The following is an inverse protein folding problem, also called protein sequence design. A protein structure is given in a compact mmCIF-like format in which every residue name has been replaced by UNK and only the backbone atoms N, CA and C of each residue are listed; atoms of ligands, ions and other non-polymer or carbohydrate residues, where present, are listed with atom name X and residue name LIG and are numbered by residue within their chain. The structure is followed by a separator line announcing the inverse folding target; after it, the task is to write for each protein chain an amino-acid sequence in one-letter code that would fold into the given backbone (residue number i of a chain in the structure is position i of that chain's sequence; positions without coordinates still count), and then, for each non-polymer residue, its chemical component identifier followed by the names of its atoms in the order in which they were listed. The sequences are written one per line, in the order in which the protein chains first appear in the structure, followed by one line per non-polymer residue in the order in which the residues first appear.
data_IF_275915310035
#
_entry.id   IF_275915310035
#
_cell.length_a   1.000
_cell.length_b   1.000
_cell.length_c   1.000
_cell.angle_alpha   90.00
_cell.angle_beta   90.00
_cell.angle_gamma   90.00
#
_symmetry.space_group_name_H-M   'P 1'
#
loop_
_entity.id
_entity.type
_entity.pdbx_description
1 polymer ?
#
# COMPACT_ATOMS: atom_id res chain seq x y z
N UNK A 1 -4.95 20.24 -1.36
CA UNK A 1 -5.04 18.73 -1.81
C UNK A 1 -5.94 17.81 -0.72
N UNK A 2 -6.67 17.12 -0.86
CA UNK A 2 -7.84 16.44 -0.50
C UNK A 2 -6.55 14.83 -0.04
N UNK A 3 -7.01 15.12 1.47
CA UNK A 3 -6.32 13.40 2.52
C UNK A 3 -6.75 12.43 2.30
N UNK A 4 -6.87 11.21 2.04
CA UNK A 4 -7.66 10.13 3.26
C UNK A 4 -6.17 9.26 3.16
N UNK A 5 -6.35 8.72 5.21
CA UNK A 5 -5.76 8.06 5.51
C UNK A 5 -6.27 6.59 5.68
N UNK A 6 -5.08 6.10 5.33
CA UNK A 6 -5.46 4.29 5.08
C UNK A 6 -4.00 3.81 5.38
N UNK A 7 -4.09 2.37 6.16
CA UNK A 7 -2.94 1.14 6.42
C UNK A 7 -2.75 0.62 5.29
N UNK A 8 -2.09 1.02 4.68
CA UNK A 8 -1.56 0.11 2.95
C UNK A 8 -1.04 -1.32 3.46
N UNK A 9 -0.55 -1.90 4.62
CA UNK A 9 -0.56 -3.58 4.83
C UNK A 9 -1.82 -3.87 4.98
N UNK A 10 -2.96 -3.27 4.61
CA UNK A 10 -4.35 -3.79 4.90
C UNK A 10 -4.56 -4.34 3.58
N UNK A 11 -5.30 -5.31 3.12
CA UNK A 11 -5.61 -5.47 1.84
C UNK A 11 -6.64 -4.83 1.42
N UNK A 12 -7.85 -4.64 2.27
CA UNK A 12 -8.89 -3.93 2.57
C UNK A 12 -9.09 -2.73 2.27
N UNK A 13 -8.03 -1.97 2.92
CA UNK A 13 -7.88 -0.13 3.18
C UNK A 13 -7.07 0.06 1.47
N UNK A 14 -6.75 -1.11 0.71
CA UNK A 14 -6.00 -0.20 -0.72
C UNK A 14 -7.06 -0.19 -1.61
N UNK A 15 -7.87 -1.30 -1.27
CA UNK A 15 -9.10 -1.33 -2.41
C UNK A 15 -10.70 0.34 -1.96
N UNK A 16 -10.79 0.65 -0.22
CA UNK A 16 -11.42 1.69 -0.01
C UNK A 16 -10.65 2.85 -0.54
N UNK A 17 -9.48 2.64 -0.03
CA UNK A 17 -8.54 4.49 -0.83
C UNK A 17 -9.30 4.47 -2.31
N UNK A 18 -8.99 3.40 -2.99
CA UNK A 18 -9.36 3.48 -4.55
C UNK A 18 -10.55 4.02 -5.06
N UNK A 19 -11.70 3.09 -4.22
CA UNK A 19 -12.95 3.47 -3.98
C UNK A 19 -13.37 4.41 -3.62
N UNK A 20 -12.75 5.32 -2.36
CA UNK A 20 -12.82 6.42 -2.40
C UNK A 20 -12.67 7.76 -3.19
N UNK A 21 -11.36 7.14 -3.88
CA UNK A 21 -10.77 8.08 -4.90
C UNK A 21 -12.22 8.27 -6.06
N UNK A 22 -12.76 7.24 -6.41
CA UNK A 22 -13.51 7.05 -7.55
C UNK A 22 -14.44 8.07 -7.47
N UNK A 23 -15.29 7.91 -5.89
CA UNK A 23 -16.21 8.28 -5.82
C UNK A 23 -16.25 9.86 -5.33
N UNK A 24 -15.15 10.63 -4.88
CA UNK A 24 -15.22 11.78 -4.99
C UNK A 24 -14.51 12.49 -5.95
N UNK A 25 -14.08 12.02 -6.90
CA UNK A 25 -13.47 12.60 -8.13
C UNK A 25 -14.02 12.05 -9.13
N UNK A 26 -14.59 10.90 -9.19
CA UNK A 26 -15.39 10.68 -10.74
C UNK A 26 -14.70 9.48 -11.25
N UNK A 27 -13.41 9.76 -11.26
CA UNK A 27 -12.17 8.43 -12.08
C UNK A 27 -10.78 8.85 -11.35
N UNK A 28 -9.85 7.56 -11.89
CA UNK A 28 -8.91 7.73 -10.99
C UNK A 28 -8.02 7.36 -11.96
N UNK A 29 -7.29 8.61 -12.47
CA UNK A 29 -6.27 8.41 -13.78
C UNK A 29 -5.12 7.83 -13.90
N UNK A 30 -4.21 7.77 -12.55
CA UNK A 30 -2.86 7.47 -12.09
C UNK A 30 -2.90 7.08 -10.77
N UNK A 31 -1.89 5.73 -10.83
CA UNK A 31 -1.63 5.60 -9.34
C UNK A 31 -0.18 5.66 -9.15
N UNK A 32 0.48 6.17 -8.08
CA UNK A 32 1.76 6.25 -7.89
C UNK A 32 1.91 5.59 -6.40
N UNK A 33 2.28 4.01 -6.33
CA UNK A 33 2.63 3.24 -5.46
C UNK A 33 3.68 3.26 -4.40
N UNK A 34 3.73 4.65 -3.89
CA UNK A 34 5.46 4.74 -3.52
C UNK A 34 4.94 4.85 -2.14
N UNK A 35 4.47 4.08 -1.09
CA UNK A 35 5.13 3.81 0.17
C UNK A 35 5.77 2.94 0.54
N UNK A 36 6.65 3.02 1.16
CA UNK A 36 7.78 2.11 1.65
C UNK A 36 8.36 2.71 2.76
N UNK A 37 8.88 1.35 3.13
CA UNK A 37 10.01 1.39 4.63
C UNK A 37 10.82 1.08 4.55
N UNK A 38 12.28 0.73 4.96
CA UNK A 38 13.21 0.60 4.93
C UNK A 38 13.95 -0.32 6.33
N UNK A 39 15.06 -1.60 6.47
CA UNK A 39 14.80 -2.37 7.31
C UNK A 39 16.34 -2.92 6.87
N UNK A 40 17.22 -2.90 7.73
CA UNK A 40 18.56 -3.15 7.59
C UNK A 40 18.86 -4.35 8.38
N UNK A 41 19.73 -5.36 8.14
CA UNK A 41 20.19 -6.82 9.08
C UNK A 41 20.38 -7.76 8.61
N UNK A 42 21.40 -8.29 8.91
CA UNK A 42 21.86 -9.59 8.53
C UNK A 42 20.62 -10.71 8.15
N UNK A 43 20.47 -11.54 6.81
CA UNK A 43 19.79 -12.50 7.40
C UNK A 43 18.96 -13.01 8.23
N UNK A 44 20.09 -14.05 8.77
CA UNK A 44 19.84 -14.51 10.18
C UNK A 44 19.38 -13.59 11.06
N UNK A 45 19.34 -12.81 11.54
CA UNK A 45 19.01 -11.28 12.03
C UNK A 45 17.59 -11.31 11.61
N UNK A 46 17.07 -11.00 10.58
CA UNK A 46 16.49 -10.34 9.81
C UNK A 46 15.06 -10.53 10.57
N UNK A 47 14.29 -9.98 11.57
CA UNK A 47 13.05 -10.46 12.02
C UNK A 47 11.72 -10.57 10.95
N UNK A 48 11.11 -11.66 11.46
CA UNK A 48 10.12 -11.98 10.70
C UNK A 48 8.76 -10.73 10.01
N UNK A 49 8.75 -10.13 11.43
CA UNK A 49 7.41 -9.64 11.15
C UNK A 49 7.76 -8.13 10.44
N UNK A 50 9.20 -7.75 10.75
CA UNK A 50 9.70 -6.63 9.45
C UNK A 50 9.43 -7.15 7.80
N UNK A 51 10.08 -8.76 7.86
CA UNK A 51 9.87 -9.34 6.48
C UNK A 51 8.61 -8.82 6.14
N UNK A 52 7.30 -9.51 6.78
CA UNK A 52 5.84 -9.36 6.19
C UNK A 52 5.55 -7.81 5.74
N UNK A 53 5.95 -7.08 7.39
CA UNK A 53 5.36 -5.74 6.86
C UNK A 53 6.08 -5.18 5.71
N UNK A 54 7.35 -5.32 4.93
CA UNK A 54 8.16 -4.95 3.58
C UNK A 54 6.94 -5.54 2.48
N UNK A 55 7.09 -6.99 3.03
CA UNK A 55 6.16 -7.37 1.74
C UNK A 55 5.02 -6.78 1.15
N UNK A 56 4.01 -6.77 2.73
CA UNK A 56 2.64 -6.11 2.49
C UNK A 56 2.81 -5.14 1.72
N UNK A 57 3.55 -3.98 2.41
CA UNK A 57 4.16 -2.85 2.00
C UNK A 57 4.22 -2.12 0.23
N UNK A 58 5.13 -3.25 0.52
CA UNK A 58 6.11 -2.77 -1.00
C UNK A 58 6.05 -3.70 -2.19
N UNK A 59 5.08 -4.77 -2.01
CA UNK A 59 4.45 -5.95 -2.90
C UNK A 59 3.21 -6.22 -3.05
N UNK A 60 2.80 -6.55 -1.70
CA UNK A 60 1.23 -7.07 -2.17
C UNK A 60 0.65 -5.55 -2.31
N UNK A 61 0.53 -4.39 -1.55
CA UNK A 61 -0.24 -3.08 -1.44
C UNK A 61 0.22 -2.66 -2.74
N UNK A 62 1.08 -2.50 -3.50
CA UNK A 62 1.46 -1.97 -5.20
C UNK A 62 0.53 -2.66 -5.93
N UNK A 63 0.40 -4.12 -6.30
CA UNK A 63 -0.57 -4.84 -6.94
C UNK A 63 -2.15 -4.98 -6.16
N UNK A 64 -2.33 -4.90 -5.26
CA UNK A 64 -3.82 -4.40 -4.44
C UNK A 64 -4.04 -3.21 -5.35
N UNK A 65 -3.46 -1.78 -5.11
CA UNK A 65 -4.00 -0.74 -5.86
C UNK A 65 -4.40 -0.88 -7.56
N UNK A 66 -3.61 -1.92 -7.89
CA UNK A 66 -3.39 -1.70 -9.24
C UNK A 66 -4.12 -2.50 -9.84
N UNK A 67 -4.59 -3.50 -8.99
CA UNK A 67 -6.09 -4.54 -9.30
C UNK A 67 -7.05 -3.66 -8.90
N UNK A 68 -7.64 -3.09 -8.18
CA UNK A 68 -8.55 -1.90 -7.97
C UNK A 68 -8.92 -0.83 -8.59
N UNK A 69 -8.10 -0.12 -9.02
CA UNK A 69 -7.71 1.32 -9.87
C UNK A 69 -8.57 1.12 -11.28
#
# INVERSE_FOLDING_TARGET
GVAYEADLTLAEANAAAVAATRERFGRLDVVVPNAGVQHVAPIDEFPEERWQTIVSLMLTSPFMLAKHA
#
